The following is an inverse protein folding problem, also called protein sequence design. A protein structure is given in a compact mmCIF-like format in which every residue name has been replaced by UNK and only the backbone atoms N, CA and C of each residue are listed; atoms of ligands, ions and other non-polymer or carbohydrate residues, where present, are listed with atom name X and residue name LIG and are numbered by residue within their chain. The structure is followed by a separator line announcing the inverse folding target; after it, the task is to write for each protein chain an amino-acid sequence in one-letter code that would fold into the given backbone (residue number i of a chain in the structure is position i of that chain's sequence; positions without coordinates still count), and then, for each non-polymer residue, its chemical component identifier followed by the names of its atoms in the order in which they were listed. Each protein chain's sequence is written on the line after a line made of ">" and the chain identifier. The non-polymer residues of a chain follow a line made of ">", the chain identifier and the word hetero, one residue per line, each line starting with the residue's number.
data_IF_953817853943
#
_entry.id   IF_953817853943
#
_cell.length_a   1.000
_cell.length_b   1.000
_cell.length_c   1.000
_cell.angle_alpha   90.00
_cell.angle_beta   90.00
_cell.angle_gamma   90.00
#
_symmetry.space_group_name_H-M   'P 1'
#
loop_
_entity.id
_entity.type
_entity.pdbx_description
1 polymer ?
#
# COMPACT_ATOMS: atom_id res chain seq x y z
N UNK A 1 -3.13 -16.96 -28.55
CA UNK A 1 -3.66 -17.27 -27.18
C UNK A 1 -4.13 -16.09 -26.28
N UNK A 2 -5.26 -15.88 -25.80
CA UNK A 2 -5.80 -15.11 -24.83
C UNK A 2 -4.68 -14.79 -23.62
N UNK A 3 -4.60 -13.49 -23.18
CA UNK A 3 -3.66 -13.21 -21.99
C UNK A 3 -4.87 -13.83 -20.86
N UNK A 4 -4.21 -13.90 -19.57
CA UNK A 4 -5.05 -14.06 -18.37
C UNK A 4 -5.75 -13.21 -18.26
N UNK A 5 -5.30 -11.69 -18.28
CA UNK A 5 -5.99 -10.30 -18.30
C UNK A 5 -7.34 -10.42 -19.13
N UNK A 6 -6.89 -11.04 -20.40
CA UNK A 6 -8.68 -11.30 -21.29
C UNK A 6 -9.40 -11.96 -20.77
N UNK A 7 -9.14 -12.94 -19.92
CA UNK A 7 -9.98 -13.77 -19.42
C UNK A 7 -10.48 -13.65 -18.21
N UNK A 8 -10.01 -12.79 -17.27
CA UNK A 8 -9.56 -12.23 -16.42
C UNK A 8 -11.12 -10.34 -15.94
N UNK A 9 -10.92 -10.18 -17.25
CA UNK A 9 -11.98 -8.74 -17.77
C UNK A 9 -13.23 -9.45 -17.85
N UNK A 10 -13.79 -10.67 -18.17
CA UNK A 10 -15.17 -11.51 -18.53
C UNK A 10 -15.67 -10.96 -17.64
N UNK A 11 -15.18 -11.17 -16.04
CA UNK A 11 -15.38 -11.40 -14.53
C UNK A 11 -15.78 -9.78 -13.97
N UNK A 12 -16.78 -9.36 -13.02
CA UNK A 12 -17.38 -8.14 -12.23
C UNK A 12 -16.16 -8.44 -11.05
N UNK A 13 -15.79 -7.17 -11.00
CA UNK A 13 -15.06 -6.97 -9.51
C UNK A 13 -14.98 -8.05 -8.48
N UNK A 14 -16.81 -8.25 -8.33
CA UNK A 14 -17.12 -8.95 -7.11
C UNK A 14 -16.93 -10.54 -7.62
N UNK A 15 -17.39 -11.13 -8.74
CA UNK A 15 -16.83 -12.23 -9.04
C UNK A 15 -15.50 -12.75 -9.03
N UNK A 16 -14.57 -11.57 -9.79
CA UNK A 16 -13.00 -11.56 -9.75
C UNK A 16 -12.78 -12.17 -7.81
N UNK A 17 -13.26 -11.49 -7.26
CA UNK A 17 -12.79 -11.75 -5.66
C UNK A 17 -13.56 -12.63 -4.98
N UNK A 18 -14.83 -13.87 -6.00
CA UNK A 18 -15.19 -14.72 -5.46
C UNK A 18 -14.20 -16.08 -5.71
N UNK A 19 -13.72 -15.35 -6.93
CA UNK A 19 -12.31 -16.56 -7.63
C UNK A 19 -11.33 -16.25 -6.41
N UNK A 20 -11.24 -15.35 -6.24
CA UNK A 20 -9.76 -15.25 -5.51
C UNK A 20 -10.21 -15.56 -4.38
N UNK A 21 -10.96 -15.60 -3.16
CA UNK A 21 -11.71 -16.48 -2.28
C UNK A 21 -11.54 -18.09 -2.41
N UNK A 22 -11.84 -18.53 -3.51
CA UNK A 22 -12.16 -19.97 -3.53
C UNK A 22 -10.85 -20.44 -4.01
N UNK A 23 -9.58 -19.77 -4.92
CA UNK A 23 -8.36 -20.17 -5.28
C UNK A 23 -7.45 -20.04 -3.39
N UNK A 24 -7.97 -19.84 -2.48
CA UNK A 24 -6.99 -20.03 -1.25
C UNK A 24 -7.40 -21.84 -0.79
N UNK A 25 -8.23 -22.20 -1.37
CA UNK A 25 -8.53 -23.50 -1.35
C UNK A 25 -8.21 -24.14 -2.56
N UNK A 26 -8.46 -24.27 -3.33
CA UNK A 26 -8.15 -24.87 -4.52
C UNK A 26 -7.11 -23.80 -5.46
N UNK A 27 -5.80 -24.61 -6.15
CA UNK A 27 -4.92 -23.34 -6.83
C UNK A 27 -5.83 -22.96 -8.52
N UNK A 28 -6.63 -24.10 -8.73
CA UNK A 28 -7.27 -23.68 -9.97
C UNK A 28 -8.82 -23.52 -9.77
N UNK A 29 -9.57 -22.29 -10.08
CA UNK A 29 -10.69 -22.12 -10.22
C UNK A 29 -10.96 -21.21 -11.35
N UNK A 30 -12.37 -22.03 -11.82
CA UNK A 30 -13.13 -21.76 -13.04
C UNK A 30 -11.97 -21.84 -14.46
N UNK A 31 -11.12 -22.71 -14.02
CA UNK A 31 -10.16 -22.74 -15.57
C UNK A 31 -9.05 -21.83 -15.53
N UNK A 32 -8.48 -20.56 -14.38
CA UNK A 32 -8.04 -20.20 -14.09
C UNK A 32 -6.98 -20.81 -13.10
N UNK A 33 -5.64 -20.72 -12.95
CA UNK A 33 -5.01 -20.73 -12.24
C UNK A 33 -4.03 -19.60 -11.57
N UNK A 34 -4.81 -20.05 -10.34
CA UNK A 34 -3.70 -18.37 -9.19
C UNK A 34 -2.77 -18.44 -8.43
N UNK A 35 -2.21 -17.54 -8.51
CA UNK A 35 -0.99 -17.37 -7.82
C UNK A 35 -0.76 -18.47 -6.21
N UNK A 36 -0.15 -19.22 -5.93
CA UNK A 36 0.04 -19.42 -4.43
C UNK A 36 -0.02 -18.64 -3.81
N UNK A 37 -0.53 -18.91 -2.52
CA UNK A 37 -0.24 -18.51 -0.93
C UNK A 37 0.43 -18.45 -0.03
N UNK A 38 1.06 -17.83 0.45
CA UNK A 38 1.92 -17.82 1.78
C UNK A 38 1.47 -18.58 3.34
N UNK A 39 2.18 -19.08 3.82
CA UNK A 39 1.55 -19.76 5.10
C UNK A 39 0.89 -18.59 5.82
N UNK A 40 -0.24 -18.71 6.41
CA UNK A 40 -0.82 -18.03 7.60
C UNK A 40 -0.03 -16.92 8.22
N UNK A 41 0.85 -17.75 8.72
CA UNK A 41 2.28 -16.84 9.66
C UNK A 41 2.47 -15.74 9.02
N UNK A 42 2.93 -15.87 7.69
CA UNK A 42 3.88 -15.06 7.10
C UNK A 42 2.60 -13.92 6.44
N UNK A 43 1.43 -14.17 6.05
CA UNK A 43 0.37 -12.98 5.72
C UNK A 43 -0.21 -12.57 7.13
N UNK A 44 -0.55 -13.11 8.25
CA UNK A 44 -0.48 -12.06 9.32
C UNK A 44 0.46 -11.31 10.02
N UNK A 45 1.75 -11.97 9.61
CA UNK A 45 2.98 -11.06 10.06
C UNK A 45 2.74 -9.87 9.41
N UNK A 46 2.66 -9.74 7.91
CA UNK A 46 2.55 -8.43 6.93
C UNK A 46 1.33 -8.20 6.95
N UNK A 47 0.48 -8.66 7.54
CA UNK A 47 -1.00 -7.45 7.16
C UNK A 47 -2.18 -7.65 8.46
N UNK A 48 -1.72 -8.62 9.49
CA UNK A 48 -2.58 -8.63 10.81
C UNK A 48 -3.81 -9.20 10.77
N UNK A 49 -3.79 -10.42 9.16
CA UNK A 49 -4.77 -11.19 8.51
C UNK A 49 -4.35 -12.22 7.98
N UNK A 50 -4.91 -13.04 7.50
CA UNK A 50 -4.66 -14.52 6.53
C UNK A 50 -5.90 -15.14 5.61
N UNK A 51 -5.67 -15.38 4.65
CA UNK A 51 -6.57 -16.25 3.65
C UNK A 51 -7.95 -15.27 3.13
N UNK A 52 -8.97 -15.70 3.55
CA UNK A 52 -10.29 -15.15 3.37
C UNK A 52 -10.46 -13.74 3.83
N UNK A 53 -10.08 -13.50 5.08
CA UNK A 53 -9.98 -12.39 5.87
C UNK A 53 -9.13 -11.23 5.23
N UNK A 54 -8.21 -11.58 5.04
CA UNK A 54 -7.23 -10.68 4.35
C UNK A 54 -7.23 -10.40 2.69
N UNK A 55 -8.25 -11.19 2.28
CA UNK A 55 -8.61 -10.69 0.63
C UNK A 55 -9.91 -9.87 0.72
N UNK A 56 -10.57 -10.12 1.73
CA UNK A 56 -12.12 -9.63 2.20
C UNK A 56 -11.56 -7.94 2.46
N UNK A 57 -10.30 -7.78 3.22
CA UNK A 57 -9.91 -6.32 3.50
C UNK A 57 -9.24 -5.70 2.57
N UNK A 58 -8.59 -6.45 1.76
CA UNK A 58 -8.08 -6.15 0.23
C UNK A 58 -8.82 -5.39 -0.76
N UNK A 59 -10.45 -6.29 -0.59
CA UNK A 59 -11.35 -5.93 -1.58
C UNK A 59 -11.71 -4.17 -1.69
N UNK A 60 -11.87 -4.08 -0.68
CA UNK A 60 -12.56 -2.41 -0.53
C UNK A 60 -11.63 -1.89 -1.02
N UNK A 61 -10.46 -1.94 -0.65
CA UNK A 61 -8.83 -0.82 -1.27
C UNK A 61 -8.97 -0.79 -2.73
N UNK A 62 -8.95 -1.78 -2.85
CA UNK A 62 -9.24 -2.44 -4.32
C UNK A 62 -10.29 -1.65 -5.21
N UNK A 63 -11.12 -1.30 -4.76
CA UNK A 63 -12.53 -1.05 -5.32
C UNK A 63 -12.37 0.70 -4.89
N UNK A 64 -12.40 0.76 -4.22
CA UNK A 64 -12.01 2.28 -3.85
C UNK A 64 -10.57 3.18 -4.69
N UNK A 65 -9.92 2.23 -5.14
CA UNK A 65 -8.25 2.82 -5.83
C UNK A 65 -8.92 2.88 -7.15
N UNK A 66 -9.79 1.79 -7.93
CA UNK A 66 -10.74 2.01 -9.49
C UNK A 66 -11.11 3.57 -9.07
N UNK A 67 -11.85 3.62 -8.44
CA UNK A 67 -13.33 4.80 -8.06
C UNK A 67 -12.20 5.57 -8.52
N UNK A 68 -11.17 5.89 -7.55
CA UNK A 68 -10.62 7.23 -7.32
C UNK A 68 -9.50 7.43 -8.60
N UNK A 69 -8.48 6.31 -9.21
CA UNK A 69 -7.86 6.69 -10.72
C UNK A 69 -9.10 7.02 -11.43
N UNK A 70 -10.53 6.49 -11.75
CA UNK A 70 -11.41 6.85 -12.57
C UNK A 70 -12.36 8.35 -12.39
N UNK A 71 -12.06 8.70 -10.98
CA UNK A 71 -12.71 10.36 -10.43
C UNK A 71 -11.39 10.81 -11.17
N UNK A 72 -10.02 10.76 -11.30
CA UNK A 72 -9.24 11.66 -11.23
C UNK A 72 -8.60 11.65 -12.89
N UNK A 73 -9.62 10.79 -13.59
CA UNK A 73 -9.43 10.66 -15.46
C UNK A 73 -8.32 9.73 -15.56
N UNK A 74 -7.59 8.70 -14.54
CA UNK A 74 -6.96 8.25 -15.27
C UNK A 74 -7.53 6.32 -14.99
N UNK A 75 -8.28 6.16 -15.29
CA UNK A 75 -8.86 4.97 -15.21
C UNK A 75 -7.34 3.88 -15.69
N UNK A 76 -7.77 2.60 -14.85
CA UNK A 76 -6.76 1.59 -14.89
C UNK A 76 -7.58 0.83 -16.37
N UNK A 77 -6.62 0.74 -16.94
CA UNK A 77 -6.76 -0.19 -17.86
C UNK A 77 -5.56 -1.61 -18.74
N UNK A 78 -5.60 -2.29 -19.05
CA UNK A 78 -4.60 -3.33 -19.44
C UNK A 78 -3.43 -3.01 -20.20
N UNK A 79 -3.30 -1.85 -20.50
CA UNK A 79 -2.27 -1.15 -20.80
C UNK A 79 -1.79 -0.28 -19.65
N UNK A 80 -2.26 0.08 -18.92
CA UNK A 80 -1.85 1.08 -17.83
C UNK A 80 -0.74 0.49 -16.99
N UNK A 81 0.48 1.07 -16.82
CA UNK A 81 1.48 0.49 -15.92
C UNK A 81 1.17 0.83 -14.47
N UNK A 82 1.01 -0.13 -13.51
CA UNK A 82 0.73 -0.14 -12.64
C UNK A 82 1.65 -0.77 -11.37
N UNK A 83 2.16 0.34 -10.21
CA UNK A 83 3.40 -0.38 -9.47
C UNK A 83 2.26 -0.61 -7.26
N UNK A 84 2.67 -1.60 -7.42
CA UNK A 84 2.27 -1.96 -5.65
C UNK A 84 3.42 -1.60 -5.17
N UNK A 85 3.91 -0.59 -4.37
CA UNK A 85 4.88 -0.45 -3.84
C UNK A 85 4.68 -0.58 -2.77
N UNK A 86 5.94 -1.66 -2.11
CA UNK A 86 6.09 -2.37 -0.65
C UNK A 86 4.63 -3.28 -1.06
N UNK A 87 5.14 -4.04 -1.78
CA UNK A 87 3.69 -5.08 -2.60
C UNK A 87 3.56 -6.31 -1.12
N UNK A 88 4.60 -6.41 -0.42
CA UNK A 88 4.85 -7.54 0.26
C UNK A 88 4.60 -9.02 -0.49
N UNK A 89 3.94 -10.21 -0.07
CA UNK A 89 3.45 -11.29 -0.56
C UNK A 89 2.39 -11.25 -1.94
N UNK A 90 2.59 -9.93 -2.53
CA UNK A 90 1.57 -9.71 -3.66
C UNK A 90 0.14 -9.99 -3.24
N UNK A 91 -0.20 -9.48 -2.53
CA UNK A 91 -1.89 -9.50 -2.08
C UNK A 91 -2.55 -8.65 -2.94
N UNK A 92 -2.40 -7.49 -3.50
CA UNK A 92 -2.89 -6.51 -4.17
C UNK A 92 -2.90 -7.06 -5.60
N UNK A 93 -1.66 -7.54 -6.56
CA UNK A 93 -1.20 -7.59 -7.31
C UNK A 93 -2.14 -8.75 -8.16
N UNK A 94 -2.70 -9.44 -7.08
CA UNK A 94 -3.55 -10.41 -7.44
C UNK A 94 -5.19 -9.89 -8.05
N UNK A 95 -5.20 -9.12 -7.62
CA UNK A 95 -6.84 -7.90 -7.72
C UNK A 95 -6.62 -7.54 -9.04
N UNK A 96 -5.46 -6.75 -8.91
CA UNK A 96 -5.49 -6.06 -10.05
C UNK A 96 -4.87 -6.90 -11.56
N UNK A 97 -4.66 -7.71 -11.79
CA UNK A 97 -4.18 -8.59 -12.65
C UNK A 97 -5.37 -8.76 -13.91
N UNK A 98 -6.64 -8.98 -13.30
CA UNK A 98 -7.61 -9.18 -13.95
C UNK A 98 -8.01 -7.47 -14.72
N UNK A 99 -7.50 -5.82 -14.23
CA UNK A 99 -8.09 -4.97 -14.88
C UNK A 99 -6.41 -4.72 -15.53
N UNK A 100 -5.57 -4.81 -15.50
CA UNK A 100 -4.19 -4.44 -15.90
C UNK A 100 -3.44 -5.60 -16.33
N UNK A 101 -2.81 -5.64 -17.57
CA UNK A 101 -2.25 -6.79 -18.26
C UNK A 101 -0.68 -7.06 -17.19
N UNK A 102 -0.43 -8.58 -17.45
CA UNK A 102 0.80 -8.47 -16.17
C UNK A 102 1.82 -8.45 -16.55
N UNK A 103 2.07 -8.38 -18.06
CA UNK A 103 3.12 -7.18 -18.38
C UNK A 103 3.39 -6.12 -17.78
N UNK A 104 2.44 -5.52 -17.39
CA UNK A 104 2.19 -4.37 -17.10
C UNK A 104 1.86 -4.05 -15.26
N UNK A 105 1.86 -5.02 -15.04
CA UNK A 105 2.15 -5.11 -13.05
C UNK A 105 3.01 -5.11 -12.81
N UNK A 106 3.15 -4.40 -11.80
CA UNK A 106 4.78 -3.67 -11.46
C UNK A 106 4.63 -3.74 -9.61
N UNK A 107 5.79 -4.87 -8.71
CA UNK A 107 5.85 -5.15 -7.74
C UNK A 107 7.02 -4.48 -7.24
N UNK A 108 7.15 -4.17 -6.16
CA UNK A 108 8.59 -3.98 -5.19
C UNK A 108 8.39 -3.72 -3.44
N UNK A 109 9.34 -4.39 -2.68
CA UNK A 109 9.86 -4.25 -1.47
C UNK A 109 11.46 -4.51 -0.82
N UNK A 110 11.61 -4.01 0.15
CA UNK A 110 12.57 -3.77 0.50
C UNK A 110 12.93 -5.09 1.33
N UNK A 111 12.12 -6.23 1.20
CA UNK A 111 12.88 -7.77 1.83
C UNK A 111 12.75 -8.92 0.56
N UNK A 112 13.72 -8.45 0.52
CA UNK A 112 14.12 -9.73 -0.70
C UNK A 112 13.69 -10.84 -0.47
N UNK A 113 13.42 -11.56 0.71
CA UNK A 113 12.60 -13.09 0.72
C UNK A 113 11.87 -12.85 0.54
N UNK A 114 10.78 -12.46 0.99
CA UNK A 114 9.23 -11.96 0.21
C UNK A 114 8.98 -12.01 -1.20
N UNK A 115 10.04 -11.68 -1.76
CA UNK A 115 9.98 -11.20 -3.33
C UNK A 115 10.26 -12.39 -3.95
N UNK A 116 11.28 -12.76 -3.11
CA UNK A 116 11.68 -14.18 -3.98
C UNK A 116 10.31 -15.58 -3.47
N UNK A 117 10.10 -15.66 -2.25
CA UNK A 117 8.53 -15.87 -2.10
C UNK A 117 7.27 -15.21 -3.29
N UNK A 118 7.42 -14.42 -3.70
CA UNK A 118 6.21 -14.13 -4.87
C UNK A 118 6.37 -14.73 -6.26
N UNK A 119 7.78 -14.99 -6.13
CA UNK A 119 8.42 -15.27 -7.59
C UNK A 119 7.62 -16.92 -7.25
N UNK A 120 8.33 -17.28 -6.52
CA UNK A 120 7.70 -19.19 -5.95
C UNK A 120 6.17 -19.17 -5.99
N UNK A 121 5.73 -18.38 -5.32
CA UNK A 121 4.32 -18.76 -5.90
C UNK A 121 3.29 -18.20 -6.96
N UNK A 122 4.50 -17.74 -8.18
CA UNK A 122 3.76 -17.24 -9.19
C UNK A 122 2.96 -16.09 -9.21
N UNK A 123 3.42 -15.30 -8.30
CA UNK A 123 2.46 -13.72 -8.12
C UNK A 123 3.06 -12.80 -9.74
N UNK A 124 1.54 -12.21 -10.19
CA UNK A 124 1.65 -12.27 -11.50
C UNK A 124 2.18 -10.45 -11.94
N UNK A 125 3.36 -10.43 -12.53
CA UNK A 125 4.09 -8.97 -12.28
C UNK A 125 5.81 -8.98 -12.64
N UNK A 126 6.05 -7.79 -12.60
CA UNK A 126 7.61 -7.73 -12.48
C UNK A 126 7.79 -7.47 -11.35
N UNK A 127 8.64 -8.39 -10.49
CA UNK A 127 8.73 -7.94 -8.91
C UNK A 127 10.28 -7.58 -8.71
N UNK A 128 10.72 -6.70 -8.00
CA UNK A 128 11.80 -6.37 -7.71
C UNK A 128 11.99 -6.01 -6.05
N UNK A 129 13.19 -6.48 -5.80
CA UNK A 129 14.02 -6.52 -4.50
C UNK A 129 14.20 -4.80 -4.40
N UNK A 130 14.42 -4.01 -3.71
CA UNK A 130 14.51 -2.81 -3.72
C UNK A 130 15.46 -2.15 -2.01
N UNK A 131 16.48 -1.00 -2.52
CA UNK A 131 17.13 -0.36 -1.49
C UNK A 131 16.04 0.14 -0.41
N UNK A 132 15.89 0.24 0.78
CA UNK A 132 14.98 1.75 1.56
C UNK A 132 15.36 2.69 1.47
N UNK A 133 16.61 2.75 0.78
CA UNK A 133 16.82 4.66 0.14
C UNK A 133 17.24 4.25 -0.96
N UNK A 134 17.19 3.31 -1.79
CA UNK A 134 17.82 2.94 -3.39
C UNK A 134 16.57 4.27 -4.47
N UNK A 135 17.57 3.99 -5.25
CA UNK A 135 16.37 4.53 -6.71
C UNK A 135 15.65 3.37 -7.25
N UNK A 136 14.39 3.37 -7.88
CA UNK A 136 13.00 2.36 -7.93
C UNK A 136 13.78 2.44 -9.56
N UNK A 137 14.16 1.00 -9.93
CA UNK A 137 14.80 0.41 -11.20
C UNK A 137 14.52 0.59 -12.29
N UNK A 138 13.33 1.17 -12.34
CA UNK A 138 12.37 1.95 -13.51
C UNK A 138 12.52 3.26 -14.25
N UNK A 139 12.57 4.06 -15.31
CA UNK A 139 13.04 5.06 -16.24
C UNK A 139 12.16 6.37 -15.02
N UNK A 140 11.86 7.25 -15.74
CA UNK A 140 11.48 8.44 -15.23
C UNK A 140 10.23 8.04 -16.12
N UNK A 141 9.13 8.76 -15.75
CA UNK A 141 7.45 8.33 -16.77
C UNK A 141 7.00 7.20 -16.93
N UNK A 142 7.50 6.46 -16.43
CA UNK A 142 7.02 4.78 -16.47
C UNK A 142 5.73 4.49 -15.83
N UNK A 143 5.50 5.12 -14.90
CA UNK A 143 4.00 4.43 -14.36
C UNK A 143 2.78 5.01 -14.29
N UNK A 144 1.70 5.07 -15.05
CA UNK A 144 0.16 5.20 -14.69
C UNK A 144 -0.34 5.25 -13.58
N UNK A 145 -0.28 4.39 -12.82
CA UNK A 145 -0.88 4.38 -11.56
C UNK A 145 0.11 3.76 -10.49
N UNK A 146 0.01 4.30 -9.07
CA UNK A 146 0.80 3.53 -8.13
C UNK A 146 -0.01 3.02 -6.90
N UNK A 147 0.21 2.59 -5.81
CA UNK A 147 -0.27 2.06 -4.34
C UNK A 147 0.65 2.02 -3.21
N UNK A 148 0.31 2.32 -2.48
CA UNK A 148 1.19 2.01 -1.25
C UNK A 148 -0.06 1.44 -0.23
N UNK A 149 -0.17 0.44 0.71
CA UNK A 149 -0.83 -0.13 1.27
C UNK A 149 0.16 -0.10 2.80
N UNK A 150 -0.16 0.31 3.68
CA UNK A 150 0.44 -0.19 5.01
C UNK A 150 2.08 0.06 5.11
N UNK A 151 2.66 0.96 3.93
CA UNK A 151 3.89 1.02 3.51
C UNK A 151 4.44 2.80 4.51
N UNK A 152 3.63 3.90 4.26
CA UNK A 152 3.90 5.01 4.32
C UNK A 152 3.26 5.12 5.76
N UNK A 153 2.79 4.53 6.62
CA UNK A 153 2.33 4.39 7.81
C UNK A 153 3.52 3.64 8.66
N UNK A 154 4.89 3.31 8.38
CA UNK A 154 5.84 2.72 8.74
C UNK A 154 6.79 3.39 8.72
N UNK A 155 7.17 4.34 7.82
CA UNK A 155 7.92 5.35 7.54
C UNK A 155 8.77 6.84 8.34
N UNK A 156 9.98 6.68 8.71
CA UNK A 156 10.30 8.24 9.00
C UNK A 156 10.01 8.91 7.93
N UNK A 157 10.24 10.31 8.89
CA UNK A 157 9.69 11.65 7.81
C UNK A 157 11.33 11.65 6.92
N UNK A 158 12.15 11.69 6.85
CA UNK A 158 13.51 11.14 5.50
C UNK A 158 12.92 10.39 4.60
N UNK A 159 12.18 9.05 5.14
CA UNK A 159 12.17 7.68 4.02
C UNK A 159 10.68 8.72 3.34
N UNK A 160 9.90 9.33 3.89
CA UNK A 160 8.95 10.00 3.01
C UNK A 160 9.32 11.18 2.48
N UNK A 161 10.11 11.73 2.58
CA UNK A 161 10.58 12.82 1.92
C UNK A 161 11.18 12.05 0.45
N UNK A 162 12.59 10.90 0.79
CA UNK A 162 13.39 10.09 -0.37
C UNK A 162 11.69 9.89 -1.68
N UNK A 163 10.84 8.67 -0.94
CA UNK A 163 10.27 8.14 -1.78
C UNK A 163 9.19 9.04 -2.19
N UNK A 164 8.95 10.00 -1.85
CA UNK A 164 7.91 10.98 -2.52
C UNK A 164 8.68 11.71 -4.06
N UNK A 165 9.71 12.10 -3.77
CA UNK A 165 10.22 12.34 -5.10
C UNK A 165 10.75 10.95 -5.80
N UNK A 166 11.11 9.98 -5.37
CA UNK A 166 11.54 8.87 -5.94
C UNK A 166 9.83 8.16 -7.19
N UNK A 167 8.94 8.19 -6.22
CA UNK A 167 7.66 8.19 -6.75
C UNK A 167 7.34 8.63 -7.76
N UNK A 168 7.87 10.41 -7.65
CA UNK A 168 7.00 11.31 -8.39
C UNK A 168 8.28 11.39 -9.85
N UNK A 169 9.23 10.69 -10.23
CA UNK A 169 10.36 10.27 -10.89
C UNK A 169 9.80 9.27 -11.48
N UNK A 170 9.29 8.50 -11.26
CA UNK A 170 8.72 7.21 -11.79
C UNK A 170 7.22 7.37 -12.44
N UNK A 171 6.66 8.05 -11.71
CA UNK A 171 5.24 8.18 -12.56
C UNK A 171 5.03 9.23 -13.21
N UNK A 172 4.43 9.35 -14.25
CA UNK A 172 3.93 10.12 -15.65
C UNK A 172 2.97 11.42 -14.95
N UNK A 173 3.47 12.63 -15.90
CA UNK A 173 2.37 13.53 -15.18
C UNK A 173 1.00 13.10 -15.22
N UNK A 174 -0.11 13.45 -14.53
CA UNK A 174 -0.84 12.86 -14.11
C UNK A 174 -1.30 11.81 -13.71
N UNK A 175 -1.08 10.81 -13.32
CA UNK A 175 -0.96 9.74 -13.12
C UNK A 175 -1.02 9.42 -11.57
N UNK A 176 -2.14 8.24 -11.05
CA UNK A 176 -2.18 8.53 -9.89
C UNK A 176 -2.03 7.82 -8.72
N UNK A 177 -1.77 8.17 -7.68
CA UNK A 177 -0.98 7.41 -6.41
C UNK A 177 -2.07 7.19 -5.41
N UNK A 178 -2.53 6.14 -4.83
CA UNK A 178 -3.12 5.80 -3.54
C UNK A 178 -2.58 5.03 -2.70
N UNK A 179 -2.41 5.97 -1.23
CA UNK A 179 -1.87 5.07 -0.05
C UNK A 179 -2.80 5.56 1.32
N UNK A 180 -2.29 4.03 1.73
CA UNK A 180 -3.03 4.70 3.38
C UNK A 180 -1.73 5.09 4.00
N UNK A 181 -2.45 5.59 4.89
CA UNK A 181 -1.61 6.69 6.25
C UNK A 181 -2.28 6.38 7.48
N UNK A 182 -1.35 6.66 8.38
CA UNK A 182 -2.11 6.32 9.88
C UNK A 182 -2.87 7.89 10.35
N UNK A 183 -3.96 8.18 10.36
CA UNK A 183 -4.27 9.47 10.81
C UNK A 183 -4.47 9.73 12.53
N UNK A 184 -4.30 10.94 13.06
CA UNK A 184 -4.82 11.72 14.36
C UNK A 184 -5.43 10.78 15.55
N UNK A 185 -6.44 9.84 14.71
CA UNK A 185 -6.91 8.76 15.68
C UNK A 185 -6.35 7.52 15.97
N UNK A 186 -5.03 7.41 15.24
CA UNK A 186 -4.48 6.31 15.80
C UNK A 186 -3.57 6.75 16.99
N UNK A 187 -3.31 8.38 17.56
CA UNK A 187 -2.78 8.39 19.11
C UNK A 187 -3.81 8.22 19.87
N UNK A 188 -4.58 8.65 19.44
CA UNK A 188 -6.09 8.25 20.04
C UNK A 188 -6.56 6.74 20.79
N UNK A 189 -6.27 6.15 19.84
CA UNK A 189 -5.85 4.63 19.62
C UNK A 189 -4.84 4.54 20.88
N UNK A 190 -3.80 4.39 20.69
CA UNK A 190 -2.84 4.44 21.50
C UNK A 190 -2.94 4.57 22.73
N UNK A 191 -3.80 6.44 23.29
CA UNK A 191 -3.66 6.50 24.67
C UNK A 191 -4.88 5.55 25.41
N UNK A 192 -6.23 4.79 24.49
CA UNK A 192 -6.79 4.19 24.72
C UNK A 192 -6.27 2.42 25.16
N UNK A 193 -5.21 1.89 24.89
CA UNK A 193 -4.45 0.96 24.94
C UNK A 193 -4.68 0.73 26.64
N UNK A 194 -5.15 -0.15 27.00
CA UNK A 194 -5.31 -0.60 28.68
C UNK A 194 -4.46 -1.76 29.25
N UNK A 195 -4.40 -2.66 27.85
CA UNK A 195 -3.22 -4.11 27.70
C UNK A 195 -2.77 -4.55 27.07
N UNK A 196 -1.67 -5.20 26.95
CA UNK A 196 -0.94 -5.06 25.53
C UNK A 196 -0.89 -6.49 25.28
N UNK A 197 -2.41 -6.65 24.49
CA UNK A 197 -2.86 -7.91 24.16
C UNK A 197 -1.94 -8.95 23.26
N UNK A 198 -0.45 -8.20 22.37
CA UNK A 198 0.47 -8.17 21.66
C UNK A 198 1.78 -8.01 21.36
N UNK A 199 2.46 -8.34 21.03
CA UNK A 199 4.40 -7.63 20.87
C UNK A 199 3.52 -6.03 20.21
N UNK A 200 3.08 -5.90 19.37
CA UNK A 200 3.06 -4.32 18.75
C UNK A 200 1.97 -3.96 19.39
N UNK A 201 0.97 -4.15 20.21
CA UNK A 201 0.59 -2.97 21.64
C UNK A 201 1.41 -3.01 22.55
N UNK A 202 2.73 -3.47 22.66
CA UNK A 202 3.60 -3.28 24.18
C UNK A 202 4.37 -2.59 23.26
N UNK A 203 4.73 -2.32 22.12
CA UNK A 203 5.24 -1.63 21.46
C UNK A 203 5.11 0.08 21.42
N UNK A 204 3.42 0.07 21.62
CA UNK A 204 2.92 1.42 20.77
C UNK A 204 2.63 1.51 22.17
N UNK A 205 2.62 1.17 23.35
CA UNK A 205 2.43 1.72 24.52
C UNK A 205 3.91 2.54 25.19
N UNK A 206 4.56 1.88 25.04
CA UNK A 206 6.01 2.31 24.77
C UNK A 206 6.13 3.92 25.10
N UNK A 207 5.46 4.56 24.09
CA UNK A 207 5.15 5.82 23.21
C UNK A 207 3.96 6.36 24.21
N UNK A 208 3.21 5.71 24.86
CA UNK A 208 2.36 6.79 25.78
C UNK A 208 2.58 7.93 26.34
N UNK A 209 3.84 7.89 26.89
CA UNK A 209 4.42 9.03 27.95
C UNK A 209 4.71 10.27 27.05
N UNK A 210 4.83 9.58 26.00
CA UNK A 210 5.25 10.92 24.49
C UNK A 210 3.79 11.23 23.70
N UNK A 211 2.66 10.84 24.28
CA UNK A 211 1.42 11.48 23.70
C UNK A 211 1.01 13.04 23.54
N UNK A 212 1.48 13.52 24.56
CA UNK A 212 1.07 14.71 24.53
C UNK A 212 2.20 15.74 23.88
N UNK A 213 3.07 15.56 23.30
CA UNK A 213 4.49 15.73 22.63
C UNK A 213 3.71 15.26 20.55
N UNK A 214 3.66 14.49 20.71
CA UNK A 214 2.77 13.58 19.53
C UNK A 214 1.37 14.33 19.07
N UNK A 215 0.59 14.81 19.87
CA UNK A 215 -0.63 15.54 19.41
C UNK A 215 -0.11 16.81 19.58
N UNK A 216 0.92 17.42 20.42
CA UNK A 216 1.69 19.47 19.39
C UNK A 216 1.97 18.91 18.77
N UNK A 217 2.74 18.29 18.03
CA UNK A 217 3.46 17.74 16.42
C UNK A 217 2.53 17.95 15.64
N UNK A 218 1.73 16.81 15.78
CA UNK A 218 0.42 16.44 14.94
C UNK A 218 -0.01 17.81 14.48
N UNK A 219 -0.81 18.50 15.90
CA UNK A 219 -1.51 19.42 15.44
C UNK A 219 -0.71 20.78 15.10
N UNK A 220 0.29 21.03 15.28
CA UNK A 220 1.43 22.09 14.16
C UNK A 220 1.70 21.50 13.15
N UNK A 221 1.04 20.57 12.60
CA UNK A 221 1.13 19.94 11.01
C UNK A 221 2.69 19.09 10.55
N UNK A 222 3.23 18.59 11.87
CA UNK A 222 4.47 17.73 11.47
C UNK A 222 4.59 16.67 11.99
N UNK A 223 5.10 15.95 10.90
CA UNK A 223 5.18 14.27 11.11
C UNK A 223 5.34 13.72 12.24
N UNK A 224 4.48 13.10 12.65
CA UNK A 224 4.94 12.09 14.05
C UNK A 224 5.71 10.52 13.75
N UNK A 225 6.78 10.41 14.21
CA UNK A 225 7.49 8.95 13.80
C UNK A 225 7.43 8.40 15.04
N UNK A 226 6.94 7.27 15.49
CA UNK A 226 7.21 6.67 16.61
C UNK A 226 8.21 5.10 16.47
N UNK A 227 9.66 4.91 16.61
CA UNK A 227 10.19 4.04 16.13
C UNK A 227 9.78 2.64 17.14
N UNK A 228 9.87 1.66 16.41
CA UNK A 228 9.47 0.30 16.81
C UNK A 228 10.57 0.54 18.28
N UNK A 229 12.10 0.33 17.77
CA UNK A 229 13.00 0.22 18.86
C UNK A 229 13.99 1.81 19.31
N UNK A 230 12.73 2.68 19.72
CA UNK A 230 13.91 4.29 20.15
C UNK A 230 15.41 3.22 20.37
N UNK A 231 16.07 4.04 19.90
CA UNK A 231 17.61 4.29 20.13
C UNK A 231 18.66 3.15 19.61
N UNK A 232 17.51 2.11 19.02
CA UNK A 232 18.08 1.35 18.36
C UNK A 232 18.12 1.09 16.70
N UNK A 233 16.77 1.00 16.45
CA UNK A 233 16.23 0.67 15.30
C UNK A 233 15.54 2.03 14.67
N UNK A 234 15.81 3.20 14.33
CA UNK A 234 14.95 4.30 13.16
C UNK A 234 14.62 4.29 12.00
N UNK A 235 14.68 3.22 11.61
CA UNK A 235 14.22 3.61 10.12
C UNK A 235 12.99 2.90 9.75
N UNK A 236 11.73 2.46 11.09
CA UNK A 236 11.01 1.45 10.81
C UNK A 236 10.25 1.41 12.19
N UNK A 237 8.69 1.82 12.20
CA UNK A 237 8.01 2.15 13.45
C UNK A 237 6.60 2.56 12.59
N UNK A 238 5.90 3.67 13.87
CA UNK A 238 4.91 3.78 13.04
C UNK A 238 4.35 5.45 12.43
N UNK A 239 4.16 5.86 11.77
CA UNK A 239 3.98 7.08 11.46
C UNK A 239 2.60 8.01 11.22
N UNK A 240 2.26 8.88 12.02
CA UNK A 240 1.33 9.69 12.25
C UNK A 240 1.21 10.74 11.62
N UNK A 241 0.78 10.82 9.88
CA UNK A 241 0.52 12.04 9.21
C UNK A 241 -0.31 12.74 9.37
N UNK A 242 -0.19 14.08 9.48
CA UNK A 242 -1.61 14.92 9.31
C UNK A 242 -1.59 15.60 7.55
N UNK A 243 -2.92 15.91 7.33
CA UNK A 243 -3.35 16.50 6.08
C UNK A 243 -2.27 17.86 5.50
N UNK A 244 -2.58 18.67 6.60
CA UNK A 244 -1.08 19.71 6.26
C UNK A 244 -0.15 19.57 5.90
N UNK A 245 0.80 18.88 6.30
CA UNK A 245 2.46 18.20 6.15
C UNK A 245 2.13 17.64 4.88
N UNK A 246 1.41 16.63 4.25
CA UNK A 246 1.32 16.65 2.66
C UNK A 246 1.17 17.71 1.87
N UNK A 247 -0.03 18.55 2.31
CA UNK A 247 -0.09 19.43 1.11
C UNK A 247 0.81 20.43 1.23
N UNK A 248 1.84 20.23 2.02
CA UNK A 248 2.92 21.36 1.98
C UNK A 248 3.93 21.01 1.34
N UNK A 249 4.43 19.57 2.07
CA UNK A 249 5.58 18.80 1.72
C UNK A 249 5.49 18.28 0.49
N UNK A 250 4.27 17.83 0.06
CA UNK A 250 4.52 16.92 -0.76
C UNK A 250 4.27 17.83 -2.67
N UNK A 251 3.49 19.15 -1.98
CA UNK A 251 2.84 20.01 -2.85
C UNK A 251 4.21 19.92 -4.67
N UNK A 252 4.79 20.13 -4.28
CA UNK A 252 6.05 20.12 -5.53
C UNK A 252 5.96 18.80 -6.45
N UNK A 253 5.53 17.61 -5.73
CA UNK A 253 5.49 16.30 -6.45
C UNK A 253 4.18 15.73 -7.43
N UNK A 254 2.76 16.17 -5.93
CA UNK A 254 1.69 16.01 -6.42
C UNK A 254 0.46 16.72 -5.43
N UNK A 255 -0.46 16.60 -6.32
CA UNK A 255 -1.60 17.19 -5.86
C UNK A 255 -2.43 16.57 -5.26
N UNK A 256 -2.91 16.84 -3.95
CA UNK A 256 -3.85 15.88 -2.83
C UNK A 256 -5.59 15.79 -4.33
N UNK A 257 -6.20 14.80 -4.19
CA UNK A 257 -6.78 14.43 -4.74
C UNK A 257 -8.38 14.58 -3.89
N UNK A 258 -8.36 13.54 -2.96
CA UNK A 258 -8.53 13.09 -2.17
C UNK A 258 -8.08 12.39 -0.27
N UNK A 259 -8.77 12.50 0.32
CA UNK A 259 -8.53 12.16 1.67
C UNK A 259 -10.02 11.60 2.69
N UNK A 260 -9.73 10.13 2.66
CA UNK A 260 -11.08 9.74 3.06
C UNK A 260 -10.21 8.60 4.69
N UNK A 261 -10.71 9.58 5.74
CA UNK A 261 -10.51 9.03 7.35
C UNK A 261 -11.89 8.93 8.09
N UNK A 262 -12.34 7.66 7.79
CA UNK A 262 -13.76 7.12 7.39
C UNK A 262 -13.29 5.75 8.70
N UNK A 263 -13.45 5.47 9.81
CA UNK A 263 -12.72 4.18 10.62
C UNK A 263 -13.86 3.00 10.08
N UNK A 264 -14.98 3.30 9.74
CA UNK A 264 -16.05 2.11 9.49
C UNK A 264 -15.62 1.72 8.22
N UNK A 265 -15.29 2.27 7.16
CA UNK A 265 -14.29 2.07 5.73
C UNK A 265 -13.36 1.60 5.82
N UNK A 266 -12.13 2.26 6.36
CA UNK A 266 -11.10 1.66 6.39
C UNK A 266 -9.91 2.20 7.33
N UNK A 267 -9.38 1.16 8.62
CA UNK A 267 -8.71 1.20 9.70
C UNK A 267 -7.37 2.45 9.44
N UNK A 268 -7.04 2.42 8.35
CA UNK A 268 -5.77 3.57 8.14
C UNK A 268 -6.68 4.59 7.02
N UNK A 269 -6.47 5.69 7.18
CA UNK A 269 -6.74 7.00 6.10
C UNK A 269 -5.80 6.64 4.65
N UNK A 270 -7.26 6.85 3.88
CA UNK A 270 -7.29 6.83 2.66
C UNK A 270 -6.19 8.05 1.68
N UNK A 271 -5.56 8.26 1.43
CA UNK A 271 -4.92 9.34 0.85
C UNK A 271 -4.89 9.53 -1.31
N UNK A 272 -5.66 9.85 -1.94
CA UNK A 272 -5.58 10.01 -3.23
C UNK A 272 -4.46 11.03 -3.41
N UNK A 273 -3.64 11.04 -4.20
CA UNK A 273 -2.65 11.89 -4.82
C UNK A 273 -2.58 12.15 -6.27
N UNK A 274 -2.40 13.03 -7.14
CA UNK A 274 -2.10 12.86 -8.46
C UNK A 274 -0.98 13.86 -9.02
N UNK A 275 -0.15 13.15 -9.43
CA UNK A 275 1.40 13.74 -10.13
C UNK A 275 1.31 15.14 -11.05
N UNK A 276 1.94 16.18 -10.38
CA UNK A 276 1.71 17.45 -11.06
C UNK A 276 2.80 17.13 -12.40
N UNK A 277 1.94 17.63 -13.07
CA UNK A 277 2.38 18.27 -14.57
C UNK A 277 3.91 18.84 -14.92
N UNK A 278 4.21 19.88 -13.34
CA UNK A 278 5.84 20.03 -13.51
C UNK A 278 6.86 19.60 -12.37
N UNK A 279 8.00 19.23 -12.66
CA UNK A 279 8.87 19.00 -11.81
C UNK A 279 9.82 20.52 -11.75
#
# INVERSE_FOLDING_TARGET
>A
MLTLSDEGRKYSDKEWFELLLASVDAPTVAGITFPGFPSEAIQTMFVGSANRTTLTEAFQFYQFLKKAASKARAPLRPESRFLDFGCGWGRYLRFFWKDVSEGNLYGCDTDGMIIDLCKTLNVPGHLAHIDPFGALPWPTAHFDAAMAYSVFTHLPESAHQHWMKELARVMRPGGVFCMTLEPRRFLDFIANLAEPDNEWYRMLMMHKPRLPEYYRSFDAGGLVFMPTNPGVEERYGDAVVPLSYIKKQWAPYFKVIDYVDKPQQFWQAVLVVQRTKTL
#
